data_IF_817270432155
#
_entry.id   IF_817270432155
#
_cell.length_a   1.000
_cell.length_b   1.000
_cell.length_c   1.000
_cell.angle_alpha   90.00
_cell.angle_beta   90.00
_cell.angle_gamma   90.00
#
_symmetry.space_group_name_H-M   'P 1'
#
loop_
_entity.id
_entity.type
_entity.pdbx_description
1 polymer ?
#
# COMPACT_ATOMS: atom_id res chain seq x y z
N UNK A 1 14.62 -18.77 -14.79
CA UNK A 1 14.25 -19.77 -13.94
C UNK A 1 14.42 -19.27 -12.85
N UNK A 2 13.52 -19.42 -12.02
CA UNK A 2 14.24 -19.83 -10.79
C UNK A 2 14.87 -19.26 -9.91
N UNK A 3 14.99 -18.21 -9.95
CA UNK A 3 14.84 -17.14 -8.42
C UNK A 3 13.85 -17.51 -7.91
N UNK A 4 12.61 -16.57 -8.32
CA UNK A 4 11.36 -16.18 -8.16
C UNK A 4 11.01 -17.52 -7.59
N UNK A 5 11.01 -18.76 -8.05
CA UNK A 5 10.39 -20.15 -7.89
C UNK A 5 11.48 -20.17 -6.34
N UNK A 6 12.59 -20.48 -6.34
CA UNK A 6 13.52 -20.97 -5.29
C UNK A 6 12.77 -19.92 -4.31
N UNK A 7 12.49 -18.91 -4.02
CA UNK A 7 12.33 -17.69 -3.20
C UNK A 7 11.08 -18.07 -2.79
N UNK A 8 9.68 -18.55 -3.61
CA UNK A 8 8.39 -19.36 -3.30
C UNK A 8 9.03 -20.53 -2.35
N UNK A 9 9.62 -21.14 -2.69
CA UNK A 9 9.73 -22.64 -2.31
C UNK A 9 10.35 -22.36 -0.78
N UNK A 10 11.60 -21.38 -0.66
CA UNK A 10 11.81 -21.12 1.13
C UNK A 10 10.89 -20.42 1.51
N UNK A 11 9.75 -19.49 1.32
CA UNK A 11 8.83 -19.05 1.64
C UNK A 11 7.78 -20.51 2.08
N UNK A 12 7.70 -21.15 1.09
CA UNK A 12 6.59 -22.29 1.59
C UNK A 12 7.39 -23.03 2.66
N UNK A 13 8.50 -23.40 3.26
CA UNK A 13 9.15 -24.17 3.90
C UNK A 13 9.32 -23.00 5.35
N UNK A 14 8.60 -21.53 5.19
CA UNK A 14 8.72 -21.17 6.59
C UNK A 14 10.49 -20.46 6.91
N UNK A 15 10.69 -20.64 5.73
CA UNK A 15 12.24 -19.62 5.77
C UNK A 15 12.80 -18.63 5.24
N UNK A 16 11.77 -17.60 6.36
CA UNK A 16 11.52 -16.04 5.31
C UNK A 16 12.87 -15.18 5.66
N UNK A 17 13.92 -15.98 6.42
CA UNK A 17 15.27 -15.17 6.79
C UNK A 17 15.90 -15.52 5.07
N UNK A 18 16.13 -16.99 4.74
CA UNK A 18 16.64 -17.21 3.79
C UNK A 18 16.37 -16.63 2.34
N UNK A 19 14.80 -16.67 2.66
CA UNK A 19 14.05 -16.26 0.76
C UNK A 19 14.44 -14.78 0.88
N UNK A 20 14.38 -13.72 2.33
CA UNK A 20 14.59 -12.56 2.04
C UNK A 20 16.12 -12.23 1.61
N UNK A 21 16.89 -13.15 1.51
CA UNK A 21 18.42 -13.00 1.18
C UNK A 21 18.46 -13.24 0.05
N UNK A 22 17.49 -14.15 -1.04
CA UNK A 22 17.36 -14.34 -1.98
C UNK A 22 17.11 -13.42 -2.97
N UNK A 23 16.06 -12.74 -2.61
CA UNK A 23 15.01 -11.75 -2.66
C UNK A 23 16.32 -10.35 -3.02
N UNK A 24 16.87 -10.15 -2.21
CA UNK A 24 17.84 -8.87 -1.47
C UNK A 24 18.95 -9.29 -2.83
N UNK A 25 19.40 -10.43 -3.03
CA UNK A 25 20.34 -10.78 -4.08
C UNK A 25 19.86 -10.46 -5.60
N UNK A 26 18.56 -10.74 -5.78
CA UNK A 26 17.71 -10.73 -6.87
C UNK A 26 17.79 -9.34 -7.27
N UNK A 27 17.47 -8.79 -6.08
CA UNK A 27 17.28 -7.26 -6.80
C UNK A 27 18.34 -6.19 -6.70
N UNK A 28 19.64 -6.93 -6.24
CA UNK A 28 21.04 -6.30 -6.55
C UNK A 28 21.29 -6.27 -7.94
N UNK A 29 20.82 -7.74 -8.53
CA UNK A 29 21.18 -7.64 -10.00
C UNK A 29 20.13 -7.17 -10.89
N UNK A 30 18.80 -6.85 -10.53
CA UNK A 30 17.73 -5.90 -10.83
C UNK A 30 16.89 -5.58 -9.77
N UNK A 31 17.38 -4.27 -9.84
CA UNK A 31 16.90 -3.38 -8.94
C UNK A 31 15.59 -2.63 -9.18
N UNK A 32 14.67 -2.89 -10.15
CA UNK A 32 13.27 -2.20 -10.80
C UNK A 32 12.79 -3.28 -10.81
N UNK A 33 12.68 -4.76 -10.60
CA UNK A 33 12.05 -6.28 -10.64
C UNK A 33 10.59 -5.96 -10.08
N UNK A 34 9.51 -5.65 -10.24
CA UNK A 34 8.59 -5.83 -9.42
C UNK A 34 8.42 -6.27 -8.58
N UNK A 35 7.66 -8.24 -9.01
CA UNK A 35 7.91 -9.08 -8.26
C UNK A 35 8.90 -9.71 -7.12
N UNK A 36 10.19 -9.29 -7.12
CA UNK A 36 10.89 -9.01 -6.22
C UNK A 36 10.76 -7.99 -5.25
N UNK A 37 10.51 -6.98 -5.35
CA UNK A 37 10.22 -5.89 -4.23
C UNK A 37 8.78 -6.21 -3.81
N UNK A 38 7.61 -6.55 -4.37
CA UNK A 38 6.59 -7.29 -3.75
C UNK A 38 6.40 -8.63 -2.55
N UNK A 39 7.37 -9.41 -3.33
CA UNK A 39 7.52 -10.35 -1.96
C UNK A 39 8.33 -10.40 -1.05
N UNK A 40 9.53 -9.11 -1.48
CA UNK A 40 10.13 -8.92 -0.17
C UNK A 40 9.48 -7.76 0.71
N UNK A 41 8.72 -6.92 0.67
CA UNK A 41 7.46 -6.33 1.37
C UNK A 41 6.71 -7.59 1.92
N UNK A 42 5.98 -8.53 1.35
CA UNK A 42 5.97 -9.57 2.02
C UNK A 42 6.01 -10.21 3.01
N UNK A 43 7.29 -10.84 2.69
CA UNK A 43 8.16 -11.39 3.96
C UNK A 43 8.19 -10.39 4.83
N UNK A 44 8.43 -9.04 4.87
CA UNK A 44 8.87 -8.45 5.82
C UNK A 44 7.59 -8.24 7.20
N UNK A 45 6.47 -8.29 6.03
CA UNK A 45 5.25 -7.52 6.90
C UNK A 45 4.77 -9.60 7.48
N UNK A 46 5.30 -10.64 7.21
CA UNK A 46 4.95 -11.61 7.97
C UNK A 46 6.21 -11.83 8.90
N UNK A 47 6.70 -11.54 8.47
CA UNK A 47 7.95 -11.51 10.01
C UNK A 47 7.91 -10.45 11.11
N UNK A 48 6.77 -9.78 11.11
CA UNK A 48 6.67 -8.32 11.34
C UNK A 48 7.82 -7.05 12.01
N UNK A 49 8.29 -7.09 10.89
CA UNK A 49 9.17 -6.16 10.47
C UNK A 49 8.51 -4.48 9.76
N UNK A 50 7.91 -4.67 10.24
CA UNK A 50 6.20 -3.54 9.72
C UNK A 50 6.77 -1.77 9.22
N UNK A 51 7.92 -1.62 9.71
CA UNK A 51 8.27 -0.22 9.58
C UNK A 51 9.21 -0.45 8.37
N UNK A 52 10.25 -1.40 8.41
CA UNK A 52 10.91 -1.39 7.22
C UNK A 52 9.92 -2.25 5.55
N UNK A 53 8.75 -2.88 5.82
CA UNK A 53 7.66 -3.12 5.27
C UNK A 53 7.18 -1.96 4.84
N UNK A 54 6.76 -0.64 5.74
CA UNK A 54 6.14 0.31 5.31
C UNK A 54 7.15 0.94 4.25
N UNK A 55 8.36 1.21 4.50
CA UNK A 55 9.28 2.04 3.94
C UNK A 55 9.28 1.54 2.63
N UNK A 56 9.32 0.51 2.29
CA UNK A 56 9.79 -0.30 0.60
C UNK A 56 8.29 -0.57 -0.51
N UNK A 57 6.80 -0.34 0.65
CA UNK A 57 5.43 -0.12 0.12
C UNK A 57 5.18 1.25 -0.39
N UNK A 58 5.76 2.14 0.31
CA UNK A 58 5.98 3.70 0.19
C UNK A 58 6.42 3.83 -0.96
N UNK A 59 7.75 2.80 -1.48
CA UNK A 59 8.91 3.12 -2.83
C UNK A 59 7.58 2.75 -3.82
N UNK A 60 6.88 1.62 -3.74
CA UNK A 60 6.27 1.51 -4.50
C UNK A 60 5.33 2.27 -5.01
N UNK A 61 4.55 2.76 -3.98
CA UNK A 61 3.31 3.05 -4.05
C UNK A 61 3.80 4.18 -5.19
N UNK A 62 5.10 5.17 -4.76
CA UNK A 62 5.68 6.18 -5.66
C UNK A 62 5.79 5.70 -6.71
N UNK A 63 6.11 4.87 -7.18
CA UNK A 63 6.59 4.28 -8.52
C UNK A 63 5.33 3.98 -9.37
N UNK A 64 4.73 3.02 -8.84
CA UNK A 64 3.47 2.58 -9.18
C UNK A 64 2.07 3.21 -8.64
N UNK A 65 1.89 4.30 -8.75
CA UNK A 65 0.59 5.07 -8.09
C UNK A 65 -0.55 4.27 -8.48
N UNK A 66 -0.57 3.73 -9.55
CA UNK A 66 -2.13 3.12 -10.20
C UNK A 66 -2.34 1.55 -9.60
N UNK A 67 -1.27 1.22 -8.97
CA UNK A 67 -1.26 -0.18 -8.37
C UNK A 67 -1.94 0.03 -7.43
N UNK A 68 -3.31 -0.83 -7.10
CA UNK A 68 -4.28 -1.26 -5.83
C UNK A 68 -3.60 -2.04 -4.68
N UNK A 69 -2.61 -2.77 -5.73
CA UNK A 69 -2.01 -4.10 -4.28
C UNK A 69 -0.72 -3.23 -3.70
N UNK A 70 -0.48 -2.37 -4.12
CA UNK A 70 0.71 -1.71 -3.32
C UNK A 70 0.35 -0.66 -2.39
N UNK A 71 -0.69 0.19 -2.06
CA UNK A 71 -1.59 1.38 -1.36
C UNK A 71 -2.09 0.04 -0.64
N UNK A 72 -2.80 -1.48 -0.66
CA UNK A 72 -3.33 -2.44 0.37
C UNK A 72 -1.43 -2.49 1.13
N UNK A 73 -0.65 -2.72 0.63
CA UNK A 73 0.46 -3.32 1.15
C UNK A 73 1.09 -2.30 2.01
N UNK A 74 1.00 -1.34 1.63
CA UNK A 74 1.11 -0.02 2.62
C UNK A 74 -0.13 0.65 3.66
N UNK A 75 -1.08 0.45 3.28
CA UNK A 75 -2.30 -0.13 4.76
C UNK A 75 -2.25 -0.51 5.62
N UNK A 76 -1.78 -2.07 5.16
CA UNK A 76 -1.50 -3.20 6.09
C UNK A 76 0.22 -2.94 6.72
N UNK A 77 0.96 -2.20 6.20
CA UNK A 77 2.30 -1.93 7.36
C UNK A 77 1.77 -0.95 8.31
N UNK A 78 1.09 0.06 8.12
CA UNK A 78 0.11 1.42 8.43
C UNK A 78 -0.91 0.73 9.53
N UNK A 79 -1.48 -0.35 9.67
CA UNK A 79 -2.41 -0.77 10.46
C UNK A 79 -1.52 -1.26 11.66
N UNK A 80 -0.47 -1.95 11.40
CA UNK A 80 0.68 -2.85 12.20
C UNK A 80 1.31 -1.71 13.11
N UNK A 81 1.69 -0.79 12.32
CA UNK A 81 2.38 0.59 13.02
C UNK A 81 1.39 1.45 13.75
N UNK A 82 -0.21 1.27 13.84
CA UNK A 82 -1.09 2.32 14.77
C UNK A 82 -1.19 3.57 13.92
N UNK A 83 -0.35 3.59 12.93
CA UNK A 83 -0.82 5.03 12.18
C UNK A 83 -2.03 5.37 11.34
N UNK A 84 -3.38 5.36 12.11
CA UNK A 84 -4.38 4.98 11.79
C UNK A 84 -5.11 6.27 10.74
N UNK A 85 -4.38 7.40 10.56
CA UNK A 85 -5.13 8.83 9.68
C UNK A 85 -4.35 8.12 8.62
N UNK A 86 -2.83 7.93 8.29
CA UNK A 86 -1.86 7.31 7.27
C UNK A 86 -2.86 5.80 6.99
N UNK A 87 -3.26 5.11 7.57
CA UNK A 87 -4.09 3.81 7.46
C UNK A 87 -5.42 4.39 6.18
N UNK A 88 -6.21 5.16 6.48
CA UNK A 88 -7.51 5.23 6.41
C UNK A 88 -7.22 5.83 4.74
N UNK A 89 -6.06 6.76 4.59
CA UNK A 89 -5.54 7.17 3.22
C UNK A 89 -5.04 6.28 2.40
N UNK A 90 -4.90 5.69 2.42
CA UNK A 90 -3.86 4.44 1.88
C UNK A 90 -4.87 3.61 1.54
N UNK A 91 -6.08 3.29 2.55
CA UNK A 91 -7.06 2.34 2.50
C UNK A 91 -8.22 2.91 1.10
N UNK A 92 -8.40 4.73 1.06
CA UNK A 92 -9.17 5.37 0.41
C UNK A 92 -8.46 4.94 -1.27
N UNK A 93 -7.39 5.11 -0.93
CA UNK A 93 -6.42 5.25 -2.62
C UNK A 93 -6.39 3.95 -3.22
N UNK A 94 -6.59 2.22 -2.23
CA UNK A 94 -6.88 1.40 -2.87
C UNK A 94 -8.04 1.11 -3.32
N UNK A 95 -9.02 1.97 -2.81
CA UNK A 95 -10.78 1.66 -2.90
C UNK A 95 -11.09 2.16 -4.42
N UNK A 96 -10.68 3.61 -4.56
CA UNK A 96 -10.51 4.18 -5.74
C UNK A 96 -9.85 3.68 -6.90
N UNK A 97 -8.76 3.56 -6.90
CA UNK A 97 -8.03 2.47 -7.56
C UNK A 97 -8.89 1.07 -7.87
N UNK A 98 -9.90 0.57 -7.34
CA UNK A 98 -10.51 -0.23 -7.64
C UNK A 98 -11.89 -0.17 -8.28
N UNK A 99 -12.30 1.24 -8.52
CA UNK A 99 -13.41 1.85 -8.76
C UNK A 99 -14.54 1.89 -7.74
N UNK A 100 -14.47 1.69 -6.93
CA UNK A 100 -15.17 2.17 -5.23
C UNK A 100 -15.22 3.14 -4.72
N UNK A 101 -15.61 4.34 -5.14
CA UNK A 101 -15.38 5.47 -4.50
C UNK A 101 -16.28 6.28 -3.50
N UNK A 102 -17.76 5.50 -3.38
CA UNK A 102 -17.98 5.43 -2.30
C UNK A 102 -17.06 5.06 -1.01
N UNK A 103 -16.50 4.06 -1.16
CA UNK A 103 -15.94 3.43 -0.02
C UNK A 103 -14.58 4.16 0.40
N UNK A 104 -13.66 4.33 -0.81
CA UNK A 104 -13.00 5.72 -0.67
C UNK A 104 -13.12 6.77 -0.31
N UNK A 105 -14.52 7.44 -0.28
CA UNK A 105 -14.52 9.04 0.62
C UNK A 105 -15.19 8.42 1.89
N UNK A 106 -15.45 7.11 2.38
CA UNK A 106 -16.06 6.69 3.84
C UNK A 106 -14.19 6.72 4.36
N UNK A 107 -13.30 6.07 3.58
CA UNK A 107 -12.05 5.96 4.34
C UNK A 107 -11.74 7.17 4.70
N UNK A 108 -11.68 8.42 3.71
CA UNK A 108 -11.18 9.76 3.98
C UNK A 108 -11.90 10.10 5.15
N UNK A 109 -12.92 9.71 5.36
CA UNK A 109 -13.87 10.52 6.33
C UNK A 109 -13.52 10.29 7.85
N UNK A 110 -13.01 8.74 7.67
CA UNK A 110 -12.52 7.77 8.60
C UNK A 110 -10.80 8.67 8.63
N UNK A 111 -10.36 8.88 8.06
CA UNK A 111 -8.97 9.63 8.26
C UNK A 111 -9.33 11.10 8.88
N UNK A 112 -9.80 12.03 8.58
CA UNK A 112 -10.11 12.98 9.22
C UNK A 112 -10.75 12.99 10.54
N UNK A 113 -11.58 11.89 11.04
CA UNK A 113 -12.03 11.80 12.66
C UNK A 113 -10.63 11.33 13.10
N UNK A 114 -9.97 10.49 12.60
CA UNK A 114 -8.74 9.34 13.07
C UNK A 114 -7.95 10.34 14.09
N UNK A 115 -7.90 12.12 13.63
CA UNK A 115 -6.83 12.82 14.64
C UNK A 115 -5.48 12.37 14.17
N UNK A 116 -4.94 13.53 14.96
CA UNK A 116 -3.48 13.69 15.03
C UNK A 116 -3.15 14.00 13.66
N UNK A 117 -3.47 14.16 12.55
CA UNK A 117 -3.15 14.97 11.66
C UNK A 117 -2.72 16.48 11.74
N UNK A 118 -1.64 17.08 11.00
CA UNK A 118 -1.08 18.21 10.82
C UNK A 118 -2.11 19.27 9.91
N UNK A 119 -1.86 20.60 9.63
CA UNK A 119 -2.73 21.39 8.95
C UNK A 119 -2.40 20.83 7.39
N UNK A 120 -1.17 20.58 6.93
CA UNK A 120 -1.01 20.19 5.87
C UNK A 120 -2.09 18.77 5.16
N UNK A 121 -1.70 18.00 6.39
CA UNK A 121 -2.37 16.23 5.94
C UNK A 121 -3.87 16.44 5.54
N UNK A 122 -4.22 17.28 7.20
CA UNK A 122 -5.72 17.57 6.71
C UNK A 122 -6.10 17.99 5.51
N UNK A 123 -5.52 19.21 5.37
CA UNK A 123 -5.72 19.96 4.03
C UNK A 123 -5.78 18.82 2.22
N UNK A 124 -4.88 18.00 2.67
CA UNK A 124 -4.58 16.99 1.65
C UNK A 124 -6.07 16.08 1.54
N UNK A 125 -6.34 15.65 2.83
CA UNK A 125 -7.07 14.87 2.90
C UNK A 125 -8.80 15.40 2.40
N UNK A 126 -8.89 16.85 3.16
CA UNK A 126 -10.59 17.51 2.24
C UNK A 126 -10.10 17.93 0.93
N UNK A 127 -8.70 18.35 0.29
CA UNK A 127 -8.91 18.43 -1.33
C UNK A 127 -9.46 16.80 -2.24
N UNK A 128 -8.65 15.79 -1.53
CA UNK A 128 -9.37 14.72 -2.34
C UNK A 128 -10.32 14.39 -2.03
N UNK A 129 -11.11 14.47 -0.70
CA UNK A 129 -12.26 14.34 -0.83
C UNK A 129 -13.44 14.93 -1.55
N UNK A 130 -12.91 16.15 -1.82
CA UNK A 130 -13.80 17.03 -2.81
C UNK A 130 -14.02 16.05 -4.22
N UNK A 131 -12.51 16.13 -4.69
CA UNK A 131 -11.99 15.53 -5.78
C UNK A 131 -12.50 13.99 -6.10
N UNK A 132 -13.02 13.36 -5.14
CA UNK A 132 -13.59 12.24 -5.20
C UNK A 132 -15.09 12.39 -5.21
N UNK A 133 -15.63 13.25 -4.53
CA UNK A 133 -17.61 13.22 -4.58
C UNK A 133 -17.30 14.15 -5.86
N UNK A 134 -16.76 15.27 -6.61
CA UNK A 134 -16.77 15.85 -7.78
C UNK A 134 -17.04 14.35 -8.60
N UNK A 135 -15.59 13.62 -8.66
CA UNK A 135 -16.37 12.33 -9.98
C UNK A 135 -16.99 11.19 -9.90
N UNK A 136 -17.69 11.05 -8.61
CA UNK A 136 -18.70 10.65 -8.08
C UNK A 136 -20.12 11.19 -8.53
N UNK A 137 -20.20 12.40 -8.38
CA UNK A 137 -21.17 13.30 -8.85
C UNK A 137 -21.32 13.24 -10.66
N UNK A 138 -19.90 12.88 -11.22
CA UNK A 138 -20.16 13.36 -12.53
C UNK A 138 -20.48 11.76 -13.29
N UNK A 139 -20.21 10.61 -12.27
CA UNK A 139 -20.75 9.66 -12.76
C UNK A 139 -22.17 8.83 -12.32
N UNK A 140 -22.95 10.53 -11.55
CA UNK A 140 -24.36 9.74 -11.67
C UNK A 140 -25.21 9.71 -12.63
N UNK A 141 -26.35 8.95 -12.77
CA UNK A 141 -27.19 8.67 -14.27
C UNK A 141 -27.71 10.27 -14.19
N UNK A 142 -28.10 11.11 -15.62
CA UNK A 142 -28.69 11.97 -15.34
C UNK A 142 -30.25 11.41 -16.14
N UNK A 143 -30.83 12.42 -15.24
CA UNK A 143 -32.29 12.08 -15.32
C UNK A 143 -32.69 13.07 -16.09
#
# INVERSE_FOLDING_TARGET
>A
VCSSDLVNVQLAKGDARAARALLRSGLTRFPNYQPFRYALVQSLQDSGEHEQALAESEELVKEFRKDARFHEMRARSLAATGQRLRLHQALAEQYYLMGTIPAAIDQLQMAQKAGGGDFYQMSVIEARLRDMRRELASQAPQK
#
